data_IF_315019145349
#
_entry.id   IF_315019145349
#
_cell.length_a   1.000
_cell.length_b   1.000
_cell.length_c   1.000
_cell.angle_alpha   90.00
_cell.angle_beta   90.00
_cell.angle_gamma   90.00
#
_symmetry.space_group_name_H-M   'P 1'
#
loop_
_entity.id
_entity.type
_entity.pdbx_description
1 polymer ?
#
# COMPACT_ATOMS: atom_id res chain seq x y z
N UNK A 1 26.10 -19.94 -11.33
CA UNK A 1 25.13 -19.83 -11.03
C UNK A 1 24.46 -19.35 -12.64
N UNK A 2 23.62 -19.67 -13.33
CA UNK A 2 22.79 -18.99 -14.17
C UNK A 2 21.92 -18.23 -14.12
N UNK A 3 21.94 -17.64 -14.63
CA UNK A 3 20.87 -16.31 -14.32
C UNK A 3 20.42 -16.34 -15.56
N UNK A 4 18.49 -16.03 -15.35
CA UNK A 4 17.27 -16.61 -16.23
C UNK A 4 17.27 -15.19 -17.02
N UNK A 5 17.37 -15.63 -18.69
CA UNK A 5 17.22 -14.43 -19.36
C UNK A 5 16.24 -13.54 -19.20
N UNK A 6 15.37 -13.81 -18.49
CA UNK A 6 13.85 -13.04 -18.17
C UNK A 6 14.50 -11.85 -16.89
N UNK A 7 15.00 -12.25 -16.38
CA UNK A 7 15.92 -11.22 -15.57
C UNK A 7 16.49 -10.28 -15.88
N UNK A 8 17.26 -10.34 -17.06
CA UNK A 8 18.23 -9.30 -17.66
C UNK A 8 17.36 -8.23 -18.69
N UNK A 9 15.89 -8.61 -18.85
CA UNK A 9 14.96 -7.92 -19.62
C UNK A 9 13.71 -7.61 -18.98
N UNK A 10 13.47 -7.57 -17.40
CA UNK A 10 12.80 -7.17 -16.93
C UNK A 10 12.47 -5.95 -16.58
N UNK A 11 11.18 -4.91 -17.06
CA UNK A 11 11.78 -3.59 -16.87
C UNK A 11 11.20 -3.49 -15.26
N UNK A 12 12.08 -3.01 -14.98
CA UNK A 12 11.70 -2.53 -13.36
C UNK A 12 10.87 -1.00 -12.75
N UNK A 13 9.85 -1.42 -12.58
CA UNK A 13 9.02 0.38 -12.15
C UNK A 13 9.42 0.52 -11.33
N UNK A 14 10.05 2.37 -11.02
CA UNK A 14 10.30 2.99 -9.90
C UNK A 14 8.86 2.59 -9.24
N UNK A 15 8.66 2.22 -7.64
CA UNK A 15 8.20 1.93 -6.97
C UNK A 15 8.42 3.47 -6.01
N UNK A 16 7.06 4.24 -6.11
CA UNK A 16 7.56 5.18 -5.33
C UNK A 16 6.94 4.84 -4.20
N UNK A 17 7.90 4.94 -2.94
CA UNK A 17 7.75 4.36 -1.50
C UNK A 17 6.89 5.92 -1.32
N UNK A 18 5.50 5.99 -0.67
CA UNK A 18 4.85 6.70 0.11
C UNK A 18 5.59 7.15 1.43
N UNK A 19 6.66 7.41 1.88
CA UNK A 19 6.79 7.50 3.53
C UNK A 19 6.29 6.85 4.77
N UNK A 20 4.57 6.83 4.58
CA UNK A 20 3.64 7.12 5.60
C UNK A 20 3.27 5.85 5.12
N UNK A 21 3.86 4.52 5.60
CA UNK A 21 2.73 3.51 5.66
C UNK A 21 1.55 3.67 6.41
N UNK A 22 0.34 3.09 5.80
CA UNK A 22 -1.17 3.10 6.11
C UNK A 22 -1.47 3.95 7.50
N UNK A 23 -0.92 2.88 8.82
CA UNK A 23 -1.65 2.97 10.18
C UNK A 23 -0.03 3.77 11.03
N UNK A 24 0.91 4.14 10.62
CA UNK A 24 1.98 4.56 11.42
C UNK A 24 1.60 5.46 12.79
N UNK A 25 2.25 5.55 13.50
CA UNK A 25 1.57 6.45 14.42
C UNK A 25 0.22 6.81 14.81
N UNK A 26 -0.56 5.64 14.21
CA UNK A 26 -2.17 5.41 14.96
C UNK A 26 -2.22 4.18 16.10
N UNK A 27 -3.40 4.15 16.27
CA UNK A 27 -4.32 3.09 17.12
C UNK A 27 -5.94 3.01 16.97
N UNK A 28 -5.65 1.63 16.73
CA UNK A 28 -7.45 1.06 16.81
C UNK A 28 -7.95 1.43 17.97
N UNK A 29 -9.54 2.44 17.80
CA UNK A 29 -9.92 2.40 18.80
C UNK A 29 -11.32 1.24 18.91
N UNK A 30 -11.52 0.15 19.54
CA UNK A 30 -12.22 -1.10 19.44
C UNK A 30 -13.72 -0.02 20.23
N UNK A 31 -13.60 0.87 20.62
CA UNK A 31 -15.20 2.06 21.31
C UNK A 31 -15.91 2.41 20.26
N UNK A 32 -14.74 3.32 19.04
CA UNK A 32 -15.52 3.67 17.67
C UNK A 32 -15.01 3.00 16.62
N UNK A 33 -14.27 2.16 16.16
CA UNK A 33 -14.07 1.07 15.60
C UNK A 33 -13.44 1.51 14.56
N UNK A 34 -12.79 2.59 14.20
CA UNK A 34 -11.82 2.77 13.30
C UNK A 34 -10.44 3.17 14.18
N UNK A 35 -9.55 3.50 13.12
CA UNK A 35 -8.00 3.89 13.46
C UNK A 35 -8.09 5.33 13.88
N UNK A 36 -7.47 5.58 14.57
CA UNK A 36 -6.85 7.20 15.33
C UNK A 36 -5.86 7.23 15.28
N UNK A 37 -5.42 8.67 14.78
CA UNK A 37 -4.02 9.38 15.33
C UNK A 37 -3.68 9.52 16.77
N UNK A 38 -2.97 8.87 17.26
CA UNK A 38 -1.96 9.11 18.31
C UNK A 38 -2.00 10.66 19.22
N UNK A 39 -1.24 11.65 18.39
CA UNK A 39 -1.61 12.74 18.77
C UNK A 39 -2.85 13.64 18.96
N UNK A 40 -3.61 13.71 17.87
CA UNK A 40 -4.43 14.78 17.81
C UNK A 40 -5.83 13.88 18.39
N UNK A 41 -5.87 12.42 18.28
CA UNK A 41 -7.22 11.70 18.15
C UNK A 41 -7.97 11.56 17.14
N UNK A 42 -8.22 12.19 16.49
CA UNK A 42 -8.57 12.19 15.08
C UNK A 42 -8.92 11.12 14.11
N UNK A 43 -10.39 10.97 13.98
CA UNK A 43 -9.89 9.88 12.71
C UNK A 43 -9.18 9.57 11.56
N UNK A 44 -8.42 8.80 11.13
CA UNK A 44 -7.22 8.66 10.43
C UNK A 44 -7.40 8.98 9.20
N UNK A 45 -8.87 8.18 8.77
CA UNK A 45 -9.19 8.51 7.18
C UNK A 45 -9.24 10.62 6.64
N UNK A 46 -9.02 11.00 8.10
CA UNK A 46 -9.50 12.94 7.99
C UNK A 46 -7.70 13.11 7.62
N UNK A 47 -6.94 12.62 7.66
CA UNK A 47 -5.66 12.90 8.06
C UNK A 47 -5.10 13.13 6.41
N UNK A 48 -4.83 14.69 5.93
CA UNK A 48 -4.85 14.62 4.37
C UNK A 48 -3.57 14.65 3.68
N UNK A 49 -2.24 14.45 5.31
CA UNK A 49 -1.11 13.65 5.16
C UNK A 49 -0.85 12.00 4.15
N UNK A 50 -1.68 11.86 4.67
CA UNK A 50 -1.68 10.02 4.34
C UNK A 50 -2.23 9.56 2.66
N UNK A 51 -1.17 8.60 2.38
CA UNK A 51 -2.10 7.73 1.02
C UNK A 51 -3.56 7.51 1.48
N UNK A 52 -4.31 8.05 0.63
CA UNK A 52 -5.63 7.76 0.69
C UNK A 52 -5.74 6.21 0.11
N UNK A 53 -6.95 5.57 0.33
CA UNK A 53 -6.95 3.74 0.04
C UNK A 53 -6.91 4.17 -1.05
N UNK A 54 -6.13 3.72 -1.75
CA UNK A 54 -5.93 3.75 -3.24
C UNK A 54 -7.08 2.34 -3.58
N UNK A 55 -8.05 2.44 -4.09
CA UNK A 55 -8.54 1.45 -5.06
C UNK A 55 -8.01 0.79 -6.37
N UNK A 56 -6.82 -0.16 -6.02
CA UNK A 56 -6.50 -0.93 -6.58
C UNK A 56 -5.61 -1.87 -6.02
N UNK A 57 -5.88 -2.80 -5.91
CA UNK A 57 -5.59 -4.61 -5.74
C UNK A 57 -4.67 -4.34 -6.79
N UNK A 58 -3.33 -4.31 -7.33
CA UNK A 58 -2.85 -4.84 -8.55
C UNK A 58 -3.24 -5.62 -9.14
N UNK A 59 -4.03 -5.59 -10.22
CA UNK A 59 -3.96 -6.49 -11.25
C UNK A 59 -2.69 -6.80 -11.25
N UNK A 60 -2.24 -7.83 -10.71
CA UNK A 60 -0.91 -8.99 -10.97
C UNK A 60 -1.49 -9.91 -12.34
N UNK A 61 -1.77 -9.87 -13.43
CA UNK A 61 -1.53 -10.66 -14.16
C UNK A 61 -1.04 -11.38 -14.78
N UNK A 62 -1.53 -12.69 -13.89
CA UNK A 62 -0.46 -13.84 -14.31
C UNK A 62 -0.44 -14.90 -15.07
N UNK A 63 -1.14 -14.21 -16.33
CA UNK A 63 -1.56 -14.74 -17.54
C UNK A 63 -2.30 -16.15 -17.41
N UNK A 64 -3.29 -16.08 -16.38
CA UNK A 64 -4.61 -17.21 -16.23
C UNK A 64 -5.37 -16.93 -17.01
N UNK A 65 -5.27 -15.49 -17.60
CA UNK A 65 -6.97 -15.07 -18.81
C UNK A 65 -6.61 -15.25 -20.08
N UNK A 66 -5.72 -16.75 -20.29
CA UNK A 66 -6.33 -17.29 -21.56
C UNK A 66 -6.55 -17.85 -21.50
N UNK A 67 -8.10 -17.99 -21.83
CA UNK A 67 -9.34 -18.90 -22.58
C UNK A 67 -10.17 -17.88 -23.82
#
# INVERSE_FOLDING_TARGET
>A
MVKHLLLDNIHIYEKKNDKFEGTEGSYYSSKRGFWLEKVSSNPLVQDPRRPLPSTKKHDVERGEDKK
#
